data_IF_778706580921
#
_entry.id   IF_778706580921
#
_cell.length_a   1.000
_cell.length_b   1.000
_cell.length_c   1.000
_cell.angle_alpha   90.00
_cell.angle_beta   90.00
_cell.angle_gamma   90.00
#
_symmetry.space_group_name_H-M   'P 1'
#
loop_
_entity.id
_entity.type
_entity.pdbx_description
1 polymer ?
#
# COMPACT_ATOMS: atom_id res chain seq x y z
N UNK A 1 32.70 26.94 -24.93
CA UNK A 1 30.99 25.44 -24.73
C UNK A 1 32.07 24.37 -25.09
N UNK A 2 31.88 23.42 -24.33
CA UNK A 2 32.17 22.17 -24.39
C UNK A 2 32.14 21.12 -22.66
N UNK A 3 31.01 20.96 -21.62
CA UNK A 3 30.54 19.86 -21.24
C UNK A 3 29.35 19.69 -21.21
N UNK A 4 28.48 19.22 -22.38
CA UNK A 4 27.74 18.89 -22.03
C UNK A 4 27.83 16.77 -22.77
N UNK A 5 28.83 16.61 -22.80
CA UNK A 5 28.83 15.02 -23.50
C UNK A 5 29.31 13.88 -23.05
N UNK A 6 28.86 14.04 -21.67
CA UNK A 6 29.25 13.02 -20.46
C UNK A 6 28.19 12.47 -19.29
N UNK A 7 26.93 13.39 -19.99
CA UNK A 7 25.46 12.99 -19.02
C UNK A 7 24.39 11.80 -19.52
N UNK A 8 25.02 11.04 -20.71
CA UNK A 8 24.12 10.01 -21.53
C UNK A 8 24.65 8.54 -20.95
N UNK A 9 25.43 8.22 -20.61
CA UNK A 9 26.35 7.14 -20.05
C UNK A 9 26.01 6.59 -18.96
N UNK A 10 24.59 6.78 -18.01
CA UNK A 10 24.56 6.16 -16.62
C UNK A 10 22.79 5.84 -16.40
N UNK A 11 22.33 5.91 -17.50
CA UNK A 11 21.13 4.89 -17.43
C UNK A 11 21.06 3.39 -18.17
N UNK A 12 21.78 3.27 -18.61
CA UNK A 12 21.63 1.91 -18.74
C UNK A 12 22.27 0.47 -17.77
N UNK A 13 20.94 -0.10 -17.55
CA UNK A 13 21.36 -1.57 -17.10
C UNK A 13 20.87 -1.37 -15.13
N UNK A 14 19.60 -1.15 -14.56
CA UNK A 14 18.76 -1.94 -14.00
C UNK A 14 17.48 -2.77 -14.86
N UNK A 15 17.93 -4.03 -15.75
CA UNK A 15 17.23 -4.75 -16.31
C UNK A 15 16.91 -5.41 -15.11
N UNK A 16 15.65 -6.00 -14.34
CA UNK A 16 16.24 -7.56 -13.10
C UNK A 16 16.17 -8.82 -13.84
N UNK A 17 17.25 -9.65 -13.47
CA UNK A 17 17.44 -10.69 -14.40
C UNK A 17 15.84 -11.49 -14.48
N UNK A 18 15.53 -12.08 -16.02
CA UNK A 18 14.70 -12.57 -16.18
C UNK A 18 14.00 -13.71 -14.64
N UNK A 19 13.36 -13.85 -14.17
CA UNK A 19 12.88 -14.68 -13.36
C UNK A 19 13.48 -16.04 -13.88
N UNK A 20 14.05 -16.98 -13.24
CA UNK A 20 14.51 -18.19 -13.04
C UNK A 20 13.06 -19.09 -13.67
N UNK A 21 13.23 -19.37 -15.15
CA UNK A 21 12.76 -20.37 -15.74
C UNK A 21 12.79 -21.61 -14.84
N UNK A 22 12.27 -22.26 -14.10
CA UNK A 22 12.45 -23.28 -13.69
C UNK A 22 12.14 -24.10 -14.86
N UNK A 23 13.03 -25.06 -15.77
CA UNK A 23 13.00 -25.91 -16.86
C UNK A 23 12.64 -27.41 -16.00
N UNK A 24 11.08 -27.69 -16.32
CA UNK A 24 11.10 -29.24 -16.08
C UNK A 24 11.74 -30.30 -16.43
N UNK A 25 12.74 -30.52 -15.97
CA UNK A 25 13.81 -31.85 -16.66
C UNK A 25 15.18 -31.73 -16.80
N UNK A 26 15.91 -30.23 -16.43
CA UNK A 26 16.94 -30.24 -16.42
C UNK A 26 18.04 -30.63 -15.04
N UNK A 27 19.29 -31.37 -15.60
CA UNK A 27 20.02 -31.78 -14.29
C UNK A 27 19.85 -30.32 -13.46
N UNK A 28 19.24 -31.26 -11.82
CA UNK A 28 19.79 -30.06 -10.68
C UNK A 28 20.80 -30.04 -10.24
N UNK A 29 20.93 -28.06 -11.06
CA UNK A 29 22.35 -27.77 -10.74
C UNK A 29 22.05 -27.62 -8.38
N UNK A 30 22.87 -27.98 -7.92
CA UNK A 30 23.38 -28.00 -6.45
C UNK A 30 22.72 -26.39 -5.64
N UNK A 31 21.26 -26.02 -6.26
CA UNK A 31 20.89 -25.00 -5.77
C UNK A 31 19.52 -25.22 -4.99
N UNK A 32 19.78 -25.86 -3.58
CA UNK A 32 18.69 -26.08 -2.98
C UNK A 32 19.12 -26.75 -2.08
N UNK A 33 19.66 -26.12 -0.64
CA UNK A 33 19.44 -26.42 0.64
C UNK A 33 18.06 -26.60 0.63
N UNK A 34 17.29 -27.81 0.72
CA UNK A 34 15.76 -27.94 0.96
C UNK A 34 15.34 -26.68 2.43
N UNK A 35 15.03 -25.47 2.15
CA UNK A 35 14.34 -24.42 3.02
C UNK A 35 13.18 -25.38 3.51
N UNK A 36 13.04 -26.43 4.52
CA UNK A 36 11.81 -26.33 5.42
C UNK A 36 11.08 -25.39 5.35
N UNK A 37 10.00 -25.64 4.13
CA UNK A 37 8.80 -24.41 3.97
C UNK A 37 8.43 -24.37 5.51
N UNK A 38 7.29 -23.38 5.87
CA UNK A 38 7.04 -23.22 6.73
C UNK A 38 6.32 -24.18 7.71
N UNK A 39 6.13 -24.72 9.04
CA UNK A 39 6.01 -25.09 9.63
C UNK A 39 3.95 -25.26 9.85
N UNK A 40 3.63 -26.52 10.31
CA UNK A 40 2.09 -26.39 10.08
C UNK A 40 1.78 -25.46 11.35
N UNK A 41 0.93 -24.81 11.90
CA UNK A 41 0.39 -24.19 13.20
C UNK A 41 -0.37 -25.22 13.56
N UNK A 42 -0.28 -25.83 14.82
CA UNK A 42 -1.01 -26.69 15.76
C UNK A 42 -2.30 -25.56 15.73
N UNK A 43 -3.59 -26.37 16.23
CA UNK A 43 -5.01 -25.74 16.26
C UNK A 43 -4.69 -25.30 17.48
N UNK A 44 -3.68 -25.05 18.58
CA UNK A 44 -4.21 -24.25 19.63
C UNK A 44 -2.81 -22.70 19.13
N UNK A 45 -1.51 -22.84 18.89
CA UNK A 45 -1.41 -21.61 18.16
C UNK A 45 -2.79 -21.06 16.98
N UNK A 46 -3.33 -21.67 16.20
CA UNK A 46 -4.00 -21.12 15.74
C UNK A 46 -5.57 -20.41 16.66
N UNK A 47 -5.50 -20.72 17.57
CA UNK A 47 -6.28 -20.34 18.44
C UNK A 47 -6.09 -19.55 18.80
N UNK A 48 -4.94 -19.33 19.91
CA UNK A 48 -3.84 -18.02 20.43
C UNK A 48 -4.25 -16.87 19.39
N UNK A 49 -3.58 -16.95 18.07
CA UNK A 49 -3.45 -16.11 17.50
C UNK A 49 -4.65 -15.39 16.82
N UNK A 50 -5.61 -16.30 16.76
CA UNK A 50 -7.40 -15.40 16.38
C UNK A 50 -7.70 -14.76 17.73
N UNK A 51 -7.37 -15.59 18.94
CA UNK A 51 -7.94 -14.66 20.08
C UNK A 51 -6.87 -13.07 20.31
N UNK A 52 -6.09 -13.39 20.01
CA UNK A 52 -4.94 -12.39 20.25
C UNK A 52 -5.45 -11.15 18.74
N UNK A 53 -5.69 -11.62 17.54
CA UNK A 53 -6.04 -10.67 16.55
C UNK A 53 -7.47 -10.27 16.50
N UNK A 54 -9.00 -11.24 17.31
CA UNK A 54 -9.83 -10.21 17.89
C UNK A 54 -9.78 -8.99 18.71
N UNK A 55 -8.85 -9.40 19.85
CA UNK A 55 -8.55 -8.82 20.63
C UNK A 55 -8.30 -7.26 20.18
N UNK A 56 -7.28 -7.25 19.06
CA UNK A 56 -7.21 -6.27 18.41
C UNK A 56 -8.30 -5.27 17.37
N UNK A 57 -8.93 -6.21 17.23
CA UNK A 57 -10.52 -5.91 16.28
C UNK A 57 -11.06 -5.20 16.97
N UNK A 58 -11.48 -5.18 18.10
CA UNK A 58 -12.32 -4.46 19.22
C UNK A 58 -12.16 -3.38 19.55
N UNK A 59 -11.19 -2.02 18.79
CA UNK A 59 -11.29 -0.98 18.76
C UNK A 59 -11.68 -1.02 17.38
N UNK A 60 -13.30 0.15 17.15
CA UNK A 60 -13.98 0.47 16.21
C UNK A 60 -13.12 1.35 15.64
N UNK A 61 -12.81 1.01 14.02
CA UNK A 61 -12.02 2.00 13.91
C UNK A 61 -12.47 3.02 13.67
N UNK A 62 -11.30 4.09 14.57
CA UNK A 62 -11.23 5.67 15.40
C UNK A 62 -12.18 6.80 14.03
N UNK A 63 -13.41 7.13 15.03
CA UNK A 63 -14.57 7.82 13.68
C UNK A 63 -13.88 8.73 13.38
N UNK A 64 -13.55 8.61 11.44
CA UNK A 64 -12.86 9.68 10.83
C UNK A 64 -12.81 10.62 10.73
N UNK A 65 -13.16 11.97 11.75
CA UNK A 65 -13.66 13.36 10.94
C UNK A 65 -13.49 13.65 9.59
N UNK A 66 -14.29 13.18 8.52
CA UNK A 66 -13.92 13.70 7.25
C UNK A 66 -14.30 15.09 7.00
N UNK A 67 -14.67 15.98 7.73
CA UNK A 67 -14.78 17.24 7.45
C UNK A 67 -13.65 18.31 8.16
N UNK A 68 -13.48 17.35 8.86
CA UNK A 68 -11.55 17.52 9.44
C UNK A 68 -10.79 17.53 8.58
N UNK A 69 -11.17 16.63 8.24
CA UNK A 69 -10.27 16.20 7.02
C UNK A 69 -10.15 17.30 5.54
N UNK A 70 -11.31 17.25 5.23
CA UNK A 70 -11.34 18.64 4.13
C UNK A 70 -10.67 19.68 4.20
N UNK A 71 -10.73 20.20 6.02
CA UNK A 71 -10.33 21.44 6.06
C UNK A 71 -9.10 21.21 6.10
N UNK A 72 -8.41 20.20 6.68
CA UNK A 72 -6.93 19.98 6.51
C UNK A 72 -6.17 20.14 5.05
N UNK A 73 -7.01 19.09 3.99
CA UNK A 73 -7.04 19.33 2.53
C UNK A 73 -6.68 20.83 1.89
N UNK A 74 -7.59 21.64 2.39
CA UNK A 74 -7.73 23.05 1.48
C UNK A 74 -6.61 23.90 2.40
N UNK A 75 -5.89 23.54 3.69
CA UNK A 75 -5.07 24.34 4.47
C UNK A 75 -3.43 23.87 3.51
N UNK A 76 -3.70 22.47 3.33
CA UNK A 76 -2.27 22.40 2.90
C UNK A 76 -1.62 22.86 2.17
N UNK A 77 -0.34 23.32 1.74
CA UNK A 77 0.14 24.01 1.06
C UNK A 77 1.26 23.55 0.43
N UNK A 78 1.82 22.07 0.85
CA UNK A 78 2.64 21.06 0.57
C UNK A 78 1.87 19.78 -0.32
N UNK A 79 2.07 19.60 -1.71
CA UNK A 79 1.95 18.33 -2.44
C UNK A 79 1.72 17.17 -1.73
N UNK A 80 2.84 16.57 -1.13
CA UNK A 80 2.90 15.49 -0.97
C UNK A 80 1.99 14.88 -0.03
N UNK A 81 1.68 16.35 1.17
CA UNK A 81 0.86 16.29 2.33
C UNK A 81 -0.80 16.44 1.87
N UNK A 82 -0.75 16.96 0.87
CA UNK A 82 -2.29 17.62 0.58
C UNK A 82 -2.73 16.10 -0.05
N UNK A 83 -1.35 15.36 -0.83
CA UNK A 83 -2.25 14.09 -1.53
C UNK A 83 -2.45 12.70 -0.34
N UNK A 84 -1.30 12.97 0.52
CA UNK A 84 -1.57 11.92 1.89
C UNK A 84 -3.07 12.10 2.52
N UNK A 85 -3.45 13.56 2.74
CA UNK A 85 -4.93 13.88 2.91
C UNK A 85 -5.92 13.22 2.45
N UNK A 86 -5.92 13.54 1.22
CA UNK A 86 -6.77 13.06 -0.15
C UNK A 86 -6.84 11.70 0.35
N UNK A 87 -5.79 11.08 0.40
CA UNK A 87 -5.63 9.58 0.36
C UNK A 87 -6.60 9.07 1.38
N UNK A 88 -6.16 9.52 2.81
CA UNK A 88 -6.89 9.15 4.29
C UNK A 88 -8.37 9.75 4.45
N UNK A 89 -8.55 10.21 3.37
CA UNK A 89 -10.27 10.92 3.41
C UNK A 89 -10.90 9.94 2.40
N UNK A 90 -10.34 9.41 1.34
CA UNK A 90 -10.66 8.17 0.37
C UNK A 90 -11.03 7.15 1.56
N UNK A 91 -9.85 6.42 1.94
CA UNK A 91 -10.00 5.27 2.48
C UNK A 91 -11.13 5.47 3.57
N UNK A 92 -11.19 6.43 4.38
CA UNK A 92 -12.66 6.90 5.25
C UNK A 92 -13.51 6.90 5.08
N UNK A 93 -13.88 7.62 3.71
CA UNK A 93 -15.35 7.54 2.77
C UNK A 93 -15.82 6.35 2.41
N UNK A 94 -14.72 5.14 2.21
CA UNK A 94 -15.01 3.71 1.74
C UNK A 94 -15.68 2.70 2.57
N UNK A 95 -15.67 3.76 4.17
CA UNK A 95 -16.09 2.86 5.28
C UNK A 95 -17.34 3.22 5.47
N UNK A 96 -18.36 4.66 4.87
CA UNK A 96 -19.54 4.58 4.72
C UNK A 96 -20.29 4.31 4.32
N UNK A 97 -21.72 4.14 4.46
CA UNK A 97 -22.74 3.59 3.55
C UNK A 97 -22.97 3.87 2.17
N UNK A 98 -23.64 3.14 1.20
CA UNK A 98 -22.88 4.53 -0.23
C UNK A 98 -24.14 5.06 -0.39
N UNK A 99 -25.54 5.67 0.11
CA UNK A 99 -26.22 6.86 0.20
C UNK A 99 -24.59 8.28 0.74
N UNK A 100 -24.16 7.91 1.88
CA UNK A 100 -22.91 8.95 2.20
C UNK A 100 -21.90 9.10 1.49
N UNK A 101 -21.20 7.79 1.63
CA UNK A 101 -20.26 8.00 0.40
C UNK A 101 -20.17 8.72 -1.09
N UNK A 102 -21.10 8.50 -1.67
CA UNK A 102 -21.36 9.34 -2.72
C UNK A 102 -21.32 11.13 -2.81
N UNK A 103 -21.68 11.37 -0.98
CA UNK A 103 -21.89 12.83 -1.30
C UNK A 103 -20.83 13.25 -0.49
N UNK A 104 -19.69 12.00 -0.02
CA UNK A 104 -18.49 12.56 0.49
C UNK A 104 -17.46 12.96 -0.76
N UNK A 105 -17.55 12.35 -1.51
CA UNK A 105 -16.66 11.95 -3.21
C UNK A 105 -16.85 13.27 -3.27
N UNK A 106 -18.01 13.52 -3.58
CA UNK A 106 -18.63 14.68 -3.97
C UNK A 106 -18.08 15.82 -3.47
N UNK A 107 -18.47 16.30 -2.64
CA UNK A 107 -17.62 17.19 -1.21
C UNK A 107 -15.87 17.27 -2.14
N UNK A 108 -15.42 16.30 -1.90
CA UNK A 108 -14.27 15.87 -2.06
C UNK A 108 -13.70 16.88 -3.23
N UNK A 109 -14.45 16.82 -4.41
CA UNK A 109 -14.02 17.08 -5.87
C UNK A 109 -14.48 18.12 -5.47
N UNK A 110 -15.38 18.43 -5.09
CA UNK A 110 -15.69 20.14 -5.11
C UNK A 110 -14.45 20.80 -4.26
N UNK A 111 -13.78 20.56 -3.62
CA UNK A 111 -12.26 20.99 -2.82
C UNK A 111 -11.68 21.32 -3.22
N UNK A 112 -11.23 20.28 -4.18
CA UNK A 112 -10.11 20.13 -4.87
C UNK A 112 -10.34 20.22 -6.22
N UNK A 113 -11.19 20.75 -6.97
CA UNK A 113 -11.45 21.20 -8.35
C UNK A 113 -11.50 23.03 -9.01
N UNK A 114 -11.50 23.51 -7.43
CA UNK A 114 -11.08 24.80 -7.57
C UNK A 114 -9.67 25.40 -7.73
#
# INVERSE_FOLDING_TARGET
MRRITLLMLLLYGCVPPPPHQFVPGGPLGEAGQTVQGPRQASDEEVRTMLAESSLHQQNPPERVDLNGLLTQITQATNFRQKQRLVDRYHHAALLLPEAERDQAFQRLRDTTGK
#
